data_IF_184125884047
#
_entry.id   IF_184125884047
#
_cell.length_a   1.000
_cell.length_b   1.000
_cell.length_c   1.000
_cell.angle_alpha   90.00
_cell.angle_beta   90.00
_cell.angle_gamma   90.00
#
_symmetry.space_group_name_H-M   'P 1'
#
loop_
_entity.id
_entity.type
_entity.pdbx_description
1 polymer ?
#
# COMPACT_ATOMS: atom_id res chain seq x y z
N UNK A 1 -65.53 -9.46 -46.86
CA UNK A 1 -65.04 -11.10 -46.86
C UNK A 1 -63.90 -11.02 -47.51
N UNK A 2 -63.49 -11.86 -47.28
CA UNK A 2 -63.20 -12.85 -46.01
C UNK A 2 -61.39 -13.13 -46.05
N UNK A 3 -60.54 -12.79 -44.46
CA UNK A 3 -59.98 -14.22 -43.58
C UNK A 3 -59.76 -14.99 -44.63
N UNK A 4 -58.54 -16.09 -44.27
CA UNK A 4 -58.09 -16.46 -43.41
C UNK A 4 -57.24 -17.43 -43.57
N UNK A 5 -55.86 -17.68 -43.01
CA UNK A 5 -55.22 -18.81 -42.99
C UNK A 5 -55.00 -20.09 -43.79
N UNK A 6 -54.15 -21.06 -43.77
CA UNK A 6 -52.79 -21.81 -43.31
C UNK A 6 -52.36 -22.29 -44.37
N UNK A 7 -50.78 -22.86 -43.84
CA UNK A 7 -50.50 -23.62 -43.16
C UNK A 7 -48.84 -23.71 -43.29
N UNK A 8 -48.06 -23.66 -41.97
CA UNK A 8 -46.84 -23.29 -42.24
C UNK A 8 -46.63 -25.61 -42.28
N UNK A 9 -45.21 -26.19 -42.84
CA UNK A 9 -44.69 -27.08 -42.25
C UNK A 9 -42.87 -26.61 -42.40
N UNK A 10 -42.69 -27.42 -41.21
CA UNK A 10 -41.28 -27.37 -40.98
C UNK A 10 -40.24 -28.23 -41.80
N UNK A 11 -39.26 -27.60 -42.55
CA UNK A 11 -38.01 -27.70 -42.08
C UNK A 11 -37.07 -29.31 -42.37
N UNK A 12 -36.09 -29.34 -43.37
CA UNK A 12 -35.09 -29.77 -42.48
C UNK A 12 -33.75 -28.78 -42.92
N UNK A 13 -33.01 -28.97 -41.95
CA UNK A 13 -31.82 -27.63 -41.94
C UNK A 13 -30.26 -27.97 -42.02
N UNK A 14 -29.41 -27.19 -42.55
CA UNK A 14 -28.19 -27.38 -42.59
C UNK A 14 -27.49 -27.57 -44.39
N UNK A 15 -26.22 -27.03 -44.28
CA UNK A 15 -25.84 -25.35 -43.91
C UNK A 15 -25.82 -24.28 -44.72
N UNK A 16 -25.96 -23.45 -45.15
CA UNK A 16 -25.87 -22.05 -45.58
C UNK A 16 -24.97 -21.07 -45.06
N UNK A 17 -24.26 -21.47 -43.79
CA UNK A 17 -23.57 -20.44 -43.02
C UNK A 17 -21.59 -20.75 -43.00
N UNK A 18 -20.80 -21.16 -44.30
CA UNK A 18 -19.81 -20.93 -44.83
C UNK A 18 -19.66 -19.71 -45.68
N UNK A 19 -20.51 -19.59 -46.52
CA UNK A 19 -20.31 -18.50 -47.69
C UNK A 19 -20.47 -17.33 -47.13
N UNK A 20 -21.72 -16.84 -46.52
CA UNK A 20 -21.56 -15.56 -45.78
C UNK A 20 -20.20 -14.79 -45.67
N UNK A 21 -19.61 -15.37 -44.51
CA UNK A 21 -18.17 -14.94 -43.88
C UNK A 21 -16.92 -14.35 -44.82
N UNK A 22 -17.19 -15.09 -45.81
CA UNK A 22 -15.76 -15.17 -46.66
C UNK A 22 -16.13 -13.87 -47.58
N UNK A 23 -17.32 -13.61 -48.41
CA UNK A 23 -17.57 -12.79 -49.18
C UNK A 23 -17.99 -11.10 -48.32
N UNK A 24 -18.58 -11.32 -47.15
CA UNK A 24 -18.66 -10.34 -45.95
C UNK A 24 -17.28 -9.78 -45.76
N UNK A 25 -15.99 -10.71 -45.30
CA UNK A 25 -15.04 -10.15 -45.21
C UNK A 25 -14.01 -9.57 -46.45
N UNK A 26 -14.49 -10.27 -47.17
CA UNK A 26 -13.88 -9.36 -48.87
C UNK A 26 -14.60 -7.98 -48.92
N UNK A 27 -15.96 -7.86 -48.61
CA UNK A 27 -16.84 -6.62 -48.43
C UNK A 27 -16.12 -5.63 -47.69
N UNK A 28 -16.03 -6.10 -46.45
CA UNK A 28 -15.68 -4.92 -45.41
C UNK A 28 -13.66 -4.90 -45.52
N UNK A 29 -12.68 -5.62 -46.05
CA UNK A 29 -11.15 -5.75 -46.77
C UNK A 29 -11.49 -4.36 -47.91
N UNK A 30 -12.40 -4.74 -48.75
CA UNK A 30 -12.41 -3.81 -49.90
C UNK A 30 -12.98 -2.50 -49.22
N UNK A 31 -14.03 -2.23 -48.45
CA UNK A 31 -14.29 -0.61 -47.89
C UNK A 31 -13.09 -0.29 -46.92
N UNK A 32 -12.42 -1.00 -45.95
CA UNK A 32 -11.21 -0.45 -45.33
C UNK A 32 -10.09 -0.13 -46.20
N UNK A 33 -9.94 -0.79 -47.22
CA UNK A 33 -9.24 -0.53 -48.35
C UNK A 33 -8.97 0.80 -49.37
N UNK A 34 -10.65 1.07 -49.83
CA UNK A 34 -10.82 2.36 -50.17
C UNK A 34 -10.86 3.21 -49.36
N UNK A 35 -11.42 2.85 -48.52
CA UNK A 35 -11.47 4.23 -47.25
C UNK A 35 -10.32 4.46 -46.93
N UNK A 36 -9.02 3.36 -46.76
CA UNK A 36 -7.57 3.91 -46.66
C UNK A 36 -6.73 4.78 -47.90
N UNK A 37 -7.14 4.44 -48.95
CA UNK A 37 -6.61 4.96 -49.88
C UNK A 37 -7.44 6.66 -50.35
N UNK A 38 -8.66 6.49 -49.99
CA UNK A 38 -8.97 8.05 -49.91
C UNK A 38 -8.11 8.58 -48.52
N UNK A 39 -8.40 8.33 -47.79
CA UNK A 39 -7.64 9.00 -46.25
C UNK A 39 -6.36 9.03 -46.90
N UNK A 40 -5.49 7.91 -47.26
CA UNK A 40 -3.96 8.38 -47.40
C UNK A 40 -3.52 9.72 -48.63
N UNK A 41 -4.57 9.53 -49.38
CA UNK A 41 -4.39 10.42 -50.74
C UNK A 41 -4.72 12.23 -50.15
N UNK A 42 -5.87 12.07 -48.93
CA UNK A 42 -6.28 13.00 -48.68
C UNK A 42 -4.75 13.85 -47.89
N UNK A 43 -4.89 12.80 -46.60
CA UNK A 43 -3.35 12.99 -45.90
C UNK A 43 -2.06 13.59 -47.18
N UNK A 44 -1.60 12.66 -47.79
CA UNK A 44 -0.80 13.11 -48.59
C UNK A 44 -0.74 14.60 -49.84
N UNK A 45 -1.72 15.16 -49.85
CA UNK A 45 -1.98 16.32 -50.36
C UNK A 45 -1.54 17.81 -49.27
N UNK A 46 -2.09 16.79 -48.10
CA UNK A 46 -2.12 18.44 -46.79
C UNK A 46 -0.47 18.21 -46.20
N UNK A 47 0.15 16.73 -46.55
CA UNK A 47 1.22 17.26 -45.23
C UNK A 47 2.82 17.12 -46.22
N UNK A 48 3.77 17.12 -45.95
CA UNK A 48 5.03 17.63 -46.30
C UNK A 48 5.82 16.34 -47.34
N UNK A 49 4.10 15.08 -47.38
CA UNK A 49 4.26 13.62 -48.46
C UNK A 49 3.90 14.44 -49.58
N UNK A 50 3.54 15.45 -49.97
CA UNK A 50 2.84 16.19 -51.02
C UNK A 50 4.05 16.23 -52.11
N UNK A 51 5.38 17.06 -51.51
CA UNK A 51 6.07 17.17 -52.56
C UNK A 51 6.93 15.73 -52.45
N UNK A 52 6.50 14.55 -52.22
CA UNK A 52 7.20 13.32 -52.52
C UNK A 52 6.18 12.44 -53.50
N UNK A 53 5.07 12.67 -53.31
CA UNK A 53 4.24 12.06 -54.25
C UNK A 53 3.70 12.69 -55.75
N UNK A 54 3.84 14.06 -55.85
CA UNK A 54 3.52 14.26 -56.76
C UNK A 54 5.04 13.79 -58.11
N UNK A 55 4.11 13.78 -59.16
CA UNK A 55 5.11 13.12 -60.25
C UNK A 55 5.72 13.95 -61.08
N UNK A 56 5.18 15.51 -61.04
CA UNK A 56 5.63 16.29 -61.81
C UNK A 56 7.07 17.42 -61.53
N UNK A 57 7.65 17.02 -60.15
CA UNK A 57 8.59 17.74 -59.55
C UNK A 57 10.13 17.51 -59.79
N UNK A 58 11.09 18.10 -59.93
CA UNK A 58 12.40 17.58 -60.55
C UNK A 58 13.11 16.91 -59.16
N UNK A 59 13.76 15.27 -59.84
CA UNK A 59 14.49 14.85 -58.79
C UNK A 59 15.46 15.07 -57.30
N UNK A 60 16.26 16.52 -57.57
CA UNK A 60 16.82 16.78 -56.69
C UNK A 60 15.54 17.83 -55.64
N UNK A 61 14.87 18.04 -55.56
CA UNK A 61 13.48 18.41 -54.97
C UNK A 61 13.30 17.63 -54.31
N UNK A 62 12.51 16.39 -54.63
CA UNK A 62 12.53 15.22 -54.30
C UNK A 62 13.39 14.65 -53.11
N UNK A 63 14.35 14.60 -53.33
CA UNK A 63 15.98 14.55 -52.35
C UNK A 63 15.62 15.14 -51.16
N UNK A 64 15.73 16.36 -51.77
CA UNK A 64 15.77 17.43 -50.42
C UNK A 64 14.35 17.06 -49.68
N UNK A 65 13.54 17.01 -49.92
CA UNK A 65 12.74 16.83 -49.00
C UNK A 65 12.34 15.51 -47.91
N UNK A 66 12.58 14.43 -49.22
CA UNK A 66 12.78 13.24 -48.54
C UNK A 66 14.16 13.42 -47.33
N UNK A 67 15.11 14.33 -47.49
CA UNK A 67 16.19 14.34 -46.39
C UNK A 67 15.74 14.86 -45.29
N UNK A 68 14.40 15.89 -45.56
CA UNK A 68 13.84 16.55 -44.55
C UNK A 68 13.11 15.98 -43.85
N UNK A 69 12.57 15.25 -44.40
CA UNK A 69 11.91 14.64 -43.43
C UNK A 69 12.30 12.94 -42.61
N UNK A 70 13.46 12.35 -43.08
CA UNK A 70 14.30 11.80 -42.33
C UNK A 70 15.20 12.28 -40.89
N UNK A 71 15.26 13.50 -40.96
CA UNK A 71 15.84 14.44 -40.11
C UNK A 71 14.91 14.77 -39.17
N UNK A 72 13.09 15.48 -39.45
CA UNK A 72 12.92 15.40 -38.72
C UNK A 72 12.43 14.31 -37.85
N UNK A 73 12.00 13.23 -38.64
CA UNK A 73 11.53 11.72 -37.61
C UNK A 73 12.80 11.43 -36.84
N UNK A 74 14.27 11.29 -36.94
CA UNK A 74 14.97 11.00 -36.47
C UNK A 74 15.12 12.00 -35.44
N UNK A 75 14.96 13.23 -35.17
CA UNK A 75 15.16 14.28 -34.51
C UNK A 75 13.85 13.90 -33.51
N UNK A 76 12.58 14.01 -33.73
CA UNK A 76 11.52 13.69 -32.73
C UNK A 76 11.57 11.57 -32.61
N UNK A 77 12.37 11.13 -32.76
CA UNK A 77 12.75 9.93 -32.03
C UNK A 77 13.75 9.72 -30.76
N UNK A 78 14.73 10.87 -30.95
CA UNK A 78 15.59 11.29 -30.34
C UNK A 78 15.11 11.88 -29.33
N UNK A 79 13.96 13.01 -28.82
CA UNK A 79 13.64 13.88 -28.21
C UNK A 79 12.78 12.91 -27.40
N UNK A 80 11.64 12.22 -28.36
CA UNK A 80 10.97 11.07 -26.95
C UNK A 80 11.77 9.92 -26.26
N UNK A 81 13.00 9.52 -26.43
CA UNK A 81 13.93 8.72 -25.93
C UNK A 81 14.61 9.68 -24.89
N UNK A 82 14.63 11.14 -24.64
CA UNK A 82 15.05 11.47 -23.87
C UNK A 82 14.08 11.80 -22.98
N UNK A 83 12.87 12.21 -23.56
CA UNK A 83 11.70 12.50 -22.32
C UNK A 83 11.18 11.06 -21.69
N UNK A 84 11.72 10.08 -22.30
CA UNK A 84 11.21 8.88 -21.79
C UNK A 84 12.76 8.69 -20.39
N UNK A 85 13.67 9.12 -21.24
CA UNK A 85 14.77 8.67 -19.79
C UNK A 85 14.24 9.46 -18.80
N UNK A 86 14.11 10.43 -18.79
CA UNK A 86 13.86 11.46 -17.60
C UNK A 86 12.09 11.76 -17.19
N UNK A 87 11.22 10.53 -17.58
CA UNK A 87 9.93 9.94 -17.26
C UNK A 87 10.42 9.05 -16.44
N UNK A 88 11.69 8.05 -16.40
CA UNK A 88 12.06 7.15 -15.85
C UNK A 88 13.09 7.55 -14.73
N UNK A 89 13.97 8.49 -15.00
CA UNK A 89 14.58 8.94 -13.82
C UNK A 89 13.92 9.81 -12.53
N UNK A 90 12.83 10.84 -13.11
CA UNK A 90 11.79 11.50 -12.28
C UNK A 90 10.48 10.99 -12.36
N UNK A 91 10.27 9.97 -11.46
CA UNK A 91 9.46 9.05 -11.55
C UNK A 91 8.36 9.01 -10.15
N UNK A 92 8.50 10.76 -9.47
CA UNK A 92 7.71 11.18 -8.78
C UNK A 92 7.70 12.76 -8.98
N UNK A 93 7.14 13.11 -9.37
CA UNK A 93 6.64 14.58 -9.53
C UNK A 93 5.52 14.75 -8.02
N UNK A 94 6.54 15.12 -6.75
CA UNK A 94 5.73 15.34 -6.07
C UNK A 94 5.04 16.67 -5.91
N UNK A 95 3.88 16.74 -6.53
CA UNK A 95 2.85 17.54 -6.63
C UNK A 95 2.57 17.68 -5.21
N UNK A 96 3.63 18.99 -4.32
CA UNK A 96 3.24 19.37 -3.09
C UNK A 96 1.94 20.40 -2.92
N UNK A 97 0.72 19.61 -3.23
CA UNK A 97 -0.45 20.12 -2.77
C UNK A 97 -0.36 20.52 -1.09
N UNK A 98 -0.07 21.39 -1.41
CA UNK A 98 -0.34 21.99 0.27
C UNK A 98 -2.01 21.94 0.20
N UNK A 99 -2.44 20.94 0.85
CA UNK A 99 -3.51 20.86 1.01
C UNK A 99 -3.94 21.91 2.14
N UNK A 100 -4.51 23.45 1.46
CA UNK A 100 -4.77 25.18 2.45
C UNK A 100 -6.00 23.77 3.11
N UNK A 101 -6.01 23.19 3.86
CA UNK A 101 -6.29 22.88 5.52
C UNK A 101 -5.70 23.67 6.01
N UNK A 102 -7.18 24.38 7.13
CA UNK A 102 -6.75 25.69 8.05
C UNK A 102 -5.78 24.56 9.05
N UNK A 103 -5.22 25.32 9.67
CA UNK A 103 -4.43 24.41 11.08
C UNK A 103 -4.91 24.26 11.58
N UNK A 104 -6.42 24.90 12.08
CA UNK A 104 -7.10 24.52 12.94
C UNK A 104 -7.81 23.08 12.93
N UNK A 105 -8.02 22.41 11.44
CA UNK A 105 -8.89 21.75 11.13
C UNK A 105 -7.86 20.12 11.66
N UNK A 106 -6.39 20.63 11.89
CA UNK A 106 -6.04 19.56 11.15
C UNK A 106 -6.25 18.46 13.24
N UNK A 107 -6.38 17.31 13.18
CA UNK A 107 -6.86 16.37 14.27
C UNK A 107 -5.39 16.52 15.00
N UNK A 108 -5.15 16.72 16.22
CA UNK A 108 -3.69 16.63 17.12
C UNK A 108 -3.11 15.15 16.89
N UNK A 109 -2.25 14.91 16.46
CA UNK A 109 -1.61 13.18 16.25
C UNK A 109 -1.99 12.82 17.67
N UNK A 110 -1.59 11.32 17.85
CA UNK A 110 -1.03 10.38 18.46
C UNK A 110 0.05 10.57 19.37
N UNK A 111 0.66 10.99 20.58
CA UNK A 111 1.66 10.90 20.74
C UNK A 111 2.26 10.20 22.40
N UNK A 112 3.08 9.68 21.90
CA UNK A 112 3.50 8.46 22.81
C UNK A 112 4.94 8.43 23.10
N UNK A 113 4.74 8.01 24.48
CA UNK A 113 5.83 8.12 25.47
C UNK A 113 6.21 7.48 26.24
N UNK A 114 7.61 7.03 26.41
CA UNK A 114 8.26 5.58 26.61
C UNK A 114 9.42 6.08 27.33
N UNK A 115 9.12 5.81 28.60
CA UNK A 115 9.97 5.44 29.71
C UNK A 115 11.03 5.27 29.51
N UNK A 116 12.44 5.90 30.28
CA UNK A 116 14.25 5.17 29.56
C UNK A 116 14.18 3.75 30.45
N UNK A 117 13.73 3.77 32.03
CA UNK A 117 13.21 2.95 32.63
C UNK A 117 12.69 1.86 32.29
N UNK A 118 13.15 0.61 31.68
CA UNK A 118 11.77 -0.25 31.01
C UNK A 118 11.62 -1.42 32.36
N UNK A 119 11.60 -1.59 33.17
CA UNK A 119 11.27 -1.84 34.80
C UNK A 119 11.56 -1.38 35.64
N UNK A 120 10.77 -1.58 37.13
CA UNK A 120 10.69 -0.89 38.18
C UNK A 120 11.84 -1.67 38.80
N UNK A 121 13.53 -1.00 38.95
CA UNK A 121 14.37 -1.75 39.43
C UNK A 121 14.40 -2.14 41.28
N UNK A 122 13.25 -1.93 41.68
CA UNK A 122 12.57 -2.47 43.04
C UNK A 122 12.04 -3.71 42.84
N UNK A 123 11.48 -3.87 41.45
CA UNK A 123 10.35 -5.32 41.69
C UNK A 123 11.25 -6.15 40.56
N UNK A 124 12.04 -5.53 39.95
CA UNK A 124 12.90 -6.37 38.76
C UNK A 124 14.40 -5.75 38.83
N UNK A 125 15.15 -6.67 39.82
CA UNK A 125 17.02 -5.88 39.00
C UNK A 125 17.54 -6.88 37.64
N UNK A 126 17.85 -6.00 36.65
CA UNK A 126 18.54 -6.85 36.00
C UNK A 126 19.25 -7.54 36.18
N UNK A 127 20.46 -6.39 36.48
CA UNK A 127 21.86 -7.11 36.88
C UNK A 127 21.62 -8.05 37.58
N UNK A 128 20.57 -8.19 38.81
CA UNK A 128 20.54 -9.97 39.73
C UNK A 128 20.01 -10.91 38.85
N UNK A 129 19.81 -10.41 38.15
CA UNK A 129 18.82 -12.07 37.27
C UNK A 129 20.15 -12.55 35.90
N UNK A 130 20.87 -11.13 36.05
CA UNK A 130 21.92 -11.86 34.54
C UNK A 130 23.05 -12.19 35.40
N UNK A 131 23.55 -12.28 36.54
CA UNK A 131 24.31 -12.83 37.60
C UNK A 131 23.46 -14.49 38.11
N UNK A 132 22.12 -14.49 38.23
CA UNK A 132 21.78 -15.52 38.30
C UNK A 132 21.66 -16.73 37.15
N UNK A 133 21.66 -16.02 36.47
CA UNK A 133 21.50 -16.83 34.88
C UNK A 133 22.81 -17.53 34.78
N UNK A 134 23.91 -16.63 34.73
CA UNK A 134 25.25 -16.68 34.76
C UNK A 134 25.90 -18.03 35.45
N UNK A 135 25.50 -18.38 37.31
CA UNK A 135 25.93 -18.78 37.74
C UNK A 135 24.67 -20.74 37.94
N UNK A 136 23.77 -20.19 37.71
CA UNK A 136 22.55 -21.53 37.78
C UNK A 136 22.76 -21.75 36.47
N UNK A 137 22.28 -23.33 36.29
CA UNK A 137 21.70 -23.86 35.16
C UNK A 137 20.48 -23.77 35.41
N UNK A 138 19.54 -23.74 33.77
CA UNK A 138 18.45 -22.78 33.38
C UNK A 138 17.37 -23.81 33.78
N UNK A 139 17.43 -25.08 34.66
CA UNK A 139 16.63 -25.95 35.03
C UNK A 139 17.07 -25.87 36.64
N UNK A 140 17.43 -25.58 37.25
CA UNK A 140 17.63 -24.78 39.14
C UNK A 140 16.97 -23.81 39.00
N UNK A 141 16.22 -23.04 38.16
CA UNK A 141 15.38 -21.77 38.49
C UNK A 141 14.09 -22.05 38.91
N UNK A 142 14.06 -21.62 39.63
CA UNK A 142 12.34 -21.26 40.92
C UNK A 142 11.47 -20.90 39.49
N UNK A 143 10.17 -20.96 39.95
CA UNK A 143 9.50 -20.60 38.78
C UNK A 143 9.25 -19.22 38.90
N UNK A 144 9.35 -18.48 39.63
CA UNK A 144 9.31 -16.64 39.75
C UNK A 144 10.18 -16.27 39.18
N UNK A 145 11.70 -16.86 39.14
CA UNK A 145 12.71 -16.37 38.72
C UNK A 145 12.59 -16.68 37.19
N UNK A 146 11.95 -17.68 36.77
CA UNK A 146 11.69 -18.13 35.36
C UNK A 146 10.91 -16.65 34.51
N UNK A 147 9.75 -16.64 35.34
CA UNK A 147 8.93 -15.71 35.15
C UNK A 147 9.04 -14.09 34.65
N UNK A 148 10.18 -13.76 35.97
CA UNK A 148 11.24 -12.36 35.80
C UNK A 148 12.12 -12.57 34.64
N UNK A 149 12.84 -13.42 34.03
CA UNK A 149 13.44 -13.87 32.90
C UNK A 149 13.07 -13.49 31.48
N UNK A 150 12.00 -14.40 31.98
CA UNK A 150 10.89 -14.25 30.35
C UNK A 150 10.31 -12.30 30.56
N UNK A 151 10.07 -11.90 31.50
CA UNK A 151 9.80 -10.30 30.88
C UNK A 151 10.95 -9.99 30.59
N UNK A 152 12.26 -9.71 31.03
CA UNK A 152 13.06 -9.09 30.99
C UNK A 152 13.61 -9.26 29.44
N UNK A 153 13.29 -10.49 28.66
CA UNK A 153 13.57 -11.14 27.65
C UNK A 153 12.63 -10.17 26.22
N UNK A 154 11.67 -9.67 26.98
CA UNK A 154 10.49 -9.65 25.98
C UNK A 154 11.11 -7.76 26.07
N UNK A 155 11.13 -6.97 27.02
CA UNK A 155 11.24 -5.81 27.26
C UNK A 155 12.91 -5.55 26.22
N UNK A 156 13.70 -6.37 27.08
CA UNK A 156 15.11 -5.91 26.74
C UNK A 156 15.47 -7.00 25.35
N UNK A 157 16.53 -6.19 24.75
CA UNK A 157 17.07 -7.65 23.41
C UNK A 157 18.33 -8.21 24.25
N UNK A 158 18.01 -9.69 25.09
CA UNK A 158 19.35 -10.29 26.03
C UNK A 158 18.98 -11.73 25.47
N UNK A 159 20.05 -12.51 24.95
CA UNK A 159 20.10 -13.73 24.41
C UNK A 159 20.34 -14.18 25.68
N UNK A 160 19.85 -14.50 27.28
CA UNK A 160 19.92 -14.78 27.97
C UNK A 160 18.88 -16.23 28.03
N UNK A 161 18.01 -16.48 27.12
CA UNK A 161 16.92 -17.32 27.49
C UNK A 161 17.48 -18.72 27.13
N UNK A 162 17.56 -19.62 28.13
CA UNK A 162 17.88 -20.60 27.64
C UNK A 162 17.40 -21.54 26.51
N UNK A 163 17.55 -22.56 25.65
CA UNK A 163 17.29 -23.02 24.57
C UNK A 163 15.60 -23.99 25.36
N UNK A 164 16.03 -24.35 26.34
CA UNK A 164 14.40 -25.39 27.31
C UNK A 164 13.61 -24.47 27.65
N UNK A 165 13.17 -23.17 27.15
CA UNK A 165 12.87 -21.88 28.36
C UNK A 165 11.39 -22.74 28.17
N UNK A 166 10.82 -23.29 29.22
CA UNK A 166 9.14 -23.40 28.62
C UNK A 166 8.28 -21.64 28.76
N UNK A 167 7.88 -21.28 27.96
CA UNK A 167 7.00 -19.66 28.42
C UNK A 167 6.19 -20.17 29.37
N UNK A 168 6.04 -18.68 30.36
CA UNK A 168 4.69 -19.24 31.28
C UNK A 168 3.36 -18.75 30.36
N UNK A 169 2.43 -18.80 31.28
CA UNK A 169 0.83 -19.11 30.73
C UNK A 169 1.14 -17.69 30.30
N UNK A 170 0.35 -16.84 29.54
CA UNK A 170 -0.20 -16.02 29.34
C UNK A 170 -0.23 -14.61 30.29
N UNK A 171 -1.50 -15.46 31.15
CA UNK A 171 -2.01 -14.59 31.88
C UNK A 171 -0.80 -13.80 32.81
N UNK A 172 -0.37 -15.11 34.07
CA UNK A 172 1.23 -14.90 34.50
C UNK A 172 2.31 -13.63 34.32
N UNK A 173 2.04 -13.85 32.70
CA UNK A 173 2.99 -13.36 32.25
C UNK A 173 2.51 -11.92 32.56
N UNK A 174 1.29 -11.43 31.82
CA UNK A 174 0.93 -10.24 31.06
C UNK A 174 0.63 -9.80 32.85
N UNK A 175 0.02 -10.12 33.70
CA UNK A 175 0.34 -9.88 34.78
C UNK A 175 1.10 -9.34 35.73
N UNK A 176 2.48 -9.86 35.49
CA UNK A 176 3.69 -9.75 35.72
C UNK A 176 3.94 -8.41 35.38
N UNK A 177 4.19 -8.33 34.11
CA UNK A 177 4.59 -7.36 33.01
C UNK A 177 3.46 -6.17 33.49
N UNK A 178 2.74 -6.21 33.86
CA UNK A 178 1.82 -4.99 34.22
C UNK A 178 2.51 -4.36 35.71
N UNK A 179 2.73 -5.12 36.40
CA UNK A 179 3.40 -4.68 37.83
C UNK A 179 4.47 -4.16 37.66
N UNK A 180 5.83 -4.75 36.90
CA UNK A 180 7.01 -4.26 36.62
C UNK A 180 7.13 -2.98 36.08
N UNK A 181 6.34 -2.89 34.65
CA UNK A 181 6.47 -1.65 34.03
C UNK A 181 6.37 -0.94 34.60
N UNK A 182 7.09 0.57 34.76
CA UNK A 182 6.68 1.70 35.39
C UNK A 182 5.13 2.63 35.23
N UNK A 183 4.73 2.93 36.55
CA UNK A 183 3.81 3.47 36.32
C UNK A 183 3.32 4.90 35.19
N UNK A 184 3.19 5.18 34.61
CA UNK A 184 2.64 7.07 34.34
C UNK A 184 2.27 7.93 35.06
N UNK A 185 0.99 7.29 36.13
CA UNK A 185 0.66 8.17 36.98
C UNK A 185 1.63 8.86 38.36
N UNK A 186 2.75 7.89 38.48
CA UNK A 186 3.92 8.33 38.91
C UNK A 186 4.74 9.44 38.70
N UNK A 187 4.45 9.33 37.43
CA UNK A 187 6.09 10.13 36.31
C UNK A 187 5.42 11.08 36.05
N UNK A 188 4.53 11.41 35.70
CA UNK A 188 3.48 12.54 34.87
C UNK A 188 2.49 13.64 36.04
N UNK A 189 3.40 14.22 36.09
CA UNK A 189 2.58 15.34 37.72
C UNK A 189 1.66 16.25 36.78
N UNK A 190 1.35 16.36 35.42
CA UNK A 190 0.91 16.96 35.37
C UNK A 190 0.20 17.12 33.46
N UNK A 191 -1.05 16.84 33.12
CA UNK A 191 -0.88 16.87 31.73
C UNK A 191 -2.26 18.08 31.33
N UNK A 192 -2.02 18.53 30.17
CA UNK A 192 -2.82 19.81 29.60
C UNK A 192 -2.93 19.52 28.11
N UNK A 193 -4.49 19.15 28.07
CA UNK A 193 -4.81 19.70 26.25
C UNK A 193 -6.24 20.20 26.13
N UNK A 194 -5.82 21.18 25.53
CA UNK A 194 -6.79 22.23 24.67
C UNK A 194 -7.33 23.35 25.88
N UNK A 195 -6.84 23.14 26.90
CA UNK A 195 -7.00 24.61 28.04
C UNK A 195 -7.52 23.96 28.97
N UNK A 196 -8.18 22.83 28.95
CA UNK A 196 -8.76 21.55 30.12
C UNK A 196 -7.72 20.57 31.03
N UNK A 197 -7.76 21.06 32.29
CA UNK A 197 -6.73 19.95 33.08
C UNK A 197 -7.16 19.08 33.54
N UNK A 198 -8.57 19.25 34.22
CA UNK A 198 -9.52 17.99 34.90
C UNK A 198 -10.07 17.07 34.00
N UNK A 199 -9.88 17.12 32.85
CA UNK A 199 -10.38 15.94 31.66
C UNK A 199 -9.46 15.58 30.93
N UNK A 200 -8.25 15.55 30.56
CA UNK A 200 -7.48 14.55 30.24
C UNK A 200 -8.06 13.05 30.03
N UNK A 201 -8.26 12.31 28.83
CA UNK A 201 -8.25 10.82 29.47
C UNK A 201 -7.09 10.02 29.57
N UNK A 202 -7.08 9.59 30.35
CA UNK A 202 -5.65 8.65 30.44
C UNK A 202 -5.38 8.03 29.32
N UNK A 203 -3.81 7.88 29.56
CA UNK A 203 -2.66 6.80 28.47
C UNK A 203 -3.23 5.80 27.81
N UNK A 204 -3.01 5.28 26.91
CA UNK A 204 -3.11 3.88 26.61
C UNK A 204 -2.02 3.32 26.61
N UNK A 205 -1.52 2.14 27.33
CA UNK A 205 -0.40 1.06 27.38
C UNK A 205 0.18 0.71 25.78
N UNK A 206 1.06 0.46 25.48
CA UNK A 206 0.97 0.30 23.80
C UNK A 206 2.72 -0.51 24.16
N UNK A 207 2.75 -1.96 23.95
CA UNK A 207 4.29 -2.32 23.50
C UNK A 207 4.75 -2.16 22.65
N UNK A 208 6.28 -1.86 22.49
CA UNK A 208 6.91 -1.45 21.18
C UNK A 208 8.29 -2.16 21.84
N UNK A 209 9.31 -2.17 20.92
CA UNK A 209 10.64 -2.62 20.52
C UNK A 209 11.32 -2.06 21.99
N UNK A 210 10.81 -0.75 22.02
CA UNK A 210 11.83 0.11 23.53
C UNK A 210 11.19 -0.73 25.06
N UNK A 211 9.77 -1.40 24.81
CA UNK A 211 8.85 -1.50 25.70
C UNK A 211 7.45 -1.28 25.93
N UNK A 212 7.29 -1.02 27.21
CA UNK A 212 6.12 -0.64 27.54
C UNK A 212 6.14 1.30 27.41
N UNK A 213 4.75 1.67 26.33
CA UNK A 213 5.19 3.07 26.12
C UNK A 213 3.85 3.36 26.65
N UNK A 214 3.55 5.02 26.42
CA UNK A 214 2.08 4.86 26.84
C UNK A 214 1.79 6.30 25.75
N UNK A 215 0.56 6.04 25.50
CA UNK A 215 -0.18 7.24 24.32
C UNK A 215 -0.99 7.77 24.38
N UNK A 216 -1.44 8.86 24.30
CA UNK A 216 -2.10 9.99 24.64
C UNK A 216 -2.86 9.75 22.86
N UNK A 217 -4.53 10.28 22.89
CA UNK A 217 -4.96 10.61 21.71
C UNK A 217 -4.73 9.72 21.05
N UNK A 218 -4.37 8.18 20.91
CA UNK A 218 -4.65 7.35 20.48
C UNK A 218 -6.42 6.31 20.08
N UNK A 219 -6.00 6.13 18.98
CA UNK A 219 -7.98 5.91 18.18
C UNK A 219 -7.96 4.42 19.15
N UNK A 220 -9.10 4.28 19.48
CA UNK A 220 -9.32 3.12 20.40
C UNK A 220 -9.41 1.63 19.00
N UNK A 221 -8.88 0.58 19.53
CA UNK A 221 -8.47 -0.82 19.46
C UNK A 221 -9.19 -0.78 17.85
N UNK A 222 -11.19 -0.90 17.77
CA UNK A 222 -12.22 -1.14 17.27
C UNK A 222 -11.83 -0.30 15.90
N UNK A 223 -11.30 0.71 16.04
CA UNK A 223 -11.41 2.04 15.14
C UNK A 223 -9.79 1.68 14.15
N UNK A 224 -8.71 1.49 14.92
CA UNK A 224 -7.50 1.09 14.78
C UNK A 224 -7.34 -0.13 13.56
N UNK A 225 -7.85 -1.49 13.73
CA UNK A 225 -7.97 -2.36 13.25
C UNK A 225 -9.45 -2.24 12.48
N UNK A 226 -9.49 -1.80 11.36
CA UNK A 226 -10.68 -2.15 10.43
C UNK A 226 -11.46 -3.90 10.60
N UNK A 227 -11.53 -4.17 11.06
CA UNK A 227 -12.22 -5.51 11.53
C UNK A 227 -13.60 -5.39 11.43
N UNK A 228 -14.69 -5.42 10.50
CA UNK A 228 -15.84 -5.83 10.31
C UNK A 228 -16.18 -7.00 11.34
N UNK A 229 -15.74 -7.14 12.70
CA UNK A 229 -15.88 -7.85 13.97
C UNK A 229 -17.73 -8.21 13.59
N UNK A 230 -17.74 -9.35 12.70
CA UNK A 230 -18.67 -10.34 12.47
C UNK A 230 -18.53 -10.80 14.71
N UNK A 231 -19.75 -10.42 14.90
CA UNK A 231 -20.10 -11.07 16.73
C UNK A 231 -19.89 -12.29 17.12
N UNK A 232 -18.93 -12.20 18.48
CA UNK A 232 -18.49 -13.44 18.46
C UNK A 232 -17.43 -13.27 19.37
N UNK A 233 -16.35 -12.31 19.78
CA UNK A 233 -15.49 -12.20 20.70
C UNK A 233 -14.87 -10.73 21.10
N UNK A 234 -16.27 -10.26 22.24
CA UNK A 234 -15.93 -9.18 23.08
C UNK A 234 -15.79 -9.66 24.18
N UNK A 235 -15.15 -10.37 24.97
CA UNK A 235 -14.65 -11.03 26.40
C UNK A 235 -13.36 -10.76 26.93
N UNK A 236 -12.48 -10.82 25.75
CA UNK A 236 -10.73 -10.86 26.20
C UNK A 236 -10.08 -9.47 26.16
N UNK A 237 -10.38 -8.58 25.55
CA UNK A 237 -9.86 -7.00 25.91
C UNK A 237 -9.87 -6.03 27.21
N UNK A 238 -11.07 -6.47 28.21
CA UNK A 238 -11.58 -5.62 29.13
C UNK A 238 -11.29 -5.94 30.59
N UNK A 239 -9.68 -7.03 30.31
CA UNK A 239 -8.99 -7.47 31.58
C UNK A 239 -8.07 -6.65 32.05
#
# INVERSE_FOLDING_TARGET
MTCCWRFCRRVPLSPRVVVSNSLEKCSRLRRVAIAFKLNWKEYSRNSVLRYLVEERRPPAEKAFWSLCLTLTLALCMYQMGNLYDQWKSNSVILLTSTSRMPLHELPFPAVSICPSAKTNYTLLNYTEMEQLTSKKDSKSLSKDERLKLSVLSVLCDIDILPEKFNMPTNEEFFNFLKSVVPHMQGTTKWVWFGGDDDNCPPPVPVLSNVGVCYTYNLLPAERRYRLKMSVGYTSLLLA
#
